data_IF_190627744874
#
_entry.id   IF_190627744874
#
_cell.length_a   1.000
_cell.length_b   1.000
_cell.length_c   1.000
_cell.angle_alpha   90.00
_cell.angle_beta   90.00
_cell.angle_gamma   90.00
#
_symmetry.space_group_name_H-M   'P 1'
#
loop_
_entity.id
_entity.type
_entity.pdbx_description
1 polymer ?
#
# COMPACT_ATOMS: atom_id res chain seq x y z
N UNK A 1 9.92 12.05 -11.41
CA UNK A 1 9.32 11.85 -9.93
C UNK A 1 9.37 13.38 -9.37
N UNK A 2 7.87 13.80 -9.04
CA UNK A 2 7.84 14.91 -8.65
C UNK A 2 8.22 15.24 -7.14
N UNK A 3 7.75 16.28 -6.27
CA UNK A 3 8.33 16.96 -5.13
C UNK A 3 8.02 15.99 -4.12
N UNK A 4 6.39 15.20 -3.92
CA UNK A 4 6.42 13.97 -3.49
C UNK A 4 7.16 13.49 -3.61
N UNK A 5 7.57 12.19 -4.49
CA UNK A 5 8.22 11.15 -4.53
C UNK A 5 9.83 11.38 -4.02
N UNK A 6 10.02 12.85 -4.18
CA UNK A 6 11.81 13.05 -3.83
C UNK A 6 11.80 13.20 -2.20
N UNK A 7 10.61 13.92 -1.87
CA UNK A 7 10.23 13.83 -0.41
C UNK A 7 10.25 12.57 0.36
N UNK A 8 9.20 11.91 0.12
CA UNK A 8 9.44 10.26 0.51
C UNK A 8 10.70 9.48 0.49
N UNK A 9 11.34 9.91 -0.75
CA UNK A 9 12.77 9.03 -0.78
C UNK A 9 13.92 9.50 0.49
N UNK A 10 13.53 11.06 0.18
CA UNK A 10 14.68 11.40 2.06
C UNK A 10 13.92 10.93 2.76
N UNK A 11 12.76 10.63 3.60
CA UNK A 11 12.40 9.97 4.56
C UNK A 11 12.48 8.43 4.33
N UNK A 12 12.13 7.75 3.61
CA UNK A 12 12.51 6.20 3.02
C UNK A 12 14.68 6.08 3.46
N UNK A 13 15.37 6.88 3.05
CA UNK A 13 16.87 6.93 2.66
C UNK A 13 17.14 6.94 4.14
N UNK A 14 16.70 8.10 5.03
CA UNK A 14 17.11 8.27 6.45
C UNK A 14 16.77 7.08 7.09
N UNK A 15 15.31 6.69 7.39
CA UNK A 15 14.90 5.76 7.76
C UNK A 15 15.98 3.92 7.85
N UNK A 16 16.31 3.55 6.70
CA UNK A 16 17.49 2.67 6.33
C UNK A 16 18.69 3.14 6.68
N UNK A 17 19.28 4.43 6.53
CA UNK A 17 20.60 4.50 7.36
C UNK A 17 20.75 4.39 8.46
N UNK A 18 19.38 4.75 9.21
CA UNK A 18 19.38 4.53 10.87
C UNK A 18 18.95 3.29 11.13
N UNK A 19 19.17 2.03 10.09
CA UNK A 19 19.25 0.57 10.58
C UNK A 19 17.51 0.02 10.54
N UNK A 20 16.59 0.82 9.86
CA UNK A 20 15.22 0.51 10.02
C UNK A 20 15.18 -0.36 8.66
N UNK A 21 14.58 -1.31 8.76
CA UNK A 21 14.65 -2.28 7.97
C UNK A 21 13.51 -1.79 7.08
N UNK A 22 13.36 -0.76 5.47
CA UNK A 22 12.67 -0.50 4.94
C UNK A 22 12.33 -1.48 3.54
N UNK A 23 11.23 -1.59 3.44
CA UNK A 23 10.66 -2.27 2.16
C UNK A 23 9.23 -1.80 1.56
N UNK A 24 10.17 -1.02 0.20
CA UNK A 24 9.13 -0.54 -1.12
C UNK A 24 8.81 -1.72 -1.70
N UNK A 25 7.19 -2.12 -1.87
CA UNK A 25 6.98 -2.78 -2.92
C UNK A 25 6.57 -1.83 -4.41
N UNK A 26 6.64 -2.10 -5.19
CA UNK A 26 6.23 -1.22 -6.93
C UNK A 26 5.18 -1.77 -7.23
N UNK A 27 4.30 -1.60 -7.61
CA UNK A 27 3.45 -1.75 -8.82
C UNK A 27 4.09 -1.52 -10.06
N UNK A 28 4.57 -2.68 -11.11
CA UNK A 28 5.63 -2.70 -12.19
C UNK A 28 4.68 -1.92 -13.13
N UNK A 29 3.82 -1.78 -12.81
CA UNK A 29 2.72 -1.06 -14.69
C UNK A 29 2.38 0.27 -13.65
N UNK A 30 1.81 0.85 -13.00
CA UNK A 30 1.81 1.94 -12.11
C UNK A 30 2.92 2.77 -11.80
N UNK A 31 4.18 2.18 -11.42
CA UNK A 31 5.57 2.92 -11.35
C UNK A 31 6.30 3.00 -12.36
N UNK A 32 6.09 3.05 -13.74
CA UNK A 32 6.86 3.05 -15.01
C UNK A 32 7.47 4.52 -15.10
N UNK A 33 6.93 5.11 -14.78
CA UNK A 33 7.42 6.60 -14.47
C UNK A 33 8.29 7.09 -14.05
N UNK A 34 8.86 6.09 -12.67
CA UNK A 34 9.99 6.50 -11.81
C UNK A 34 10.97 6.50 -12.38
N UNK A 35 11.69 6.96 -12.23
CA UNK A 35 13.11 7.62 -13.12
C UNK A 35 14.03 6.05 -12.30
N UNK A 36 15.12 5.32 -13.28
CA UNK A 36 16.26 4.38 -12.66
C UNK A 36 17.04 5.36 -11.55
N UNK A 37 17.65 5.94 -11.55
CA UNK A 37 17.97 6.83 -10.61
C UNK A 37 17.22 7.03 -9.57
N UNK A 38 16.10 7.57 -9.35
CA UNK A 38 15.53 7.37 -7.95
C UNK A 38 15.65 6.15 -6.98
N UNK A 39 14.80 5.00 -8.07
CA UNK A 39 15.16 3.71 -7.66
C UNK A 39 16.59 3.58 -7.04
N UNK A 40 18.00 3.64 -7.72
CA UNK A 40 18.95 3.04 -7.28
C UNK A 40 19.24 3.99 -6.27
N UNK A 41 19.35 5.26 -5.74
CA UNK A 41 19.57 6.16 -4.86
C UNK A 41 18.95 5.44 -3.70
N UNK A 42 17.63 5.22 -3.31
CA UNK A 42 16.99 4.19 -2.51
C UNK A 42 17.34 2.41 -2.49
N UNK A 43 17.82 1.92 -2.90
CA UNK A 43 18.68 0.50 -3.17
C UNK A 43 19.69 1.11 -2.20
N UNK A 44 20.80 1.91 -3.03
CA UNK A 44 22.36 2.25 -2.24
C UNK A 44 21.73 3.05 -0.75
N UNK A 45 21.08 3.18 -0.25
CA UNK A 45 20.67 3.72 1.27
C UNK A 45 20.48 2.84 1.77
N UNK A 46 20.02 1.24 1.09
CA UNK A 46 19.57 -0.08 1.72
C UNK A 46 18.06 -0.48 2.08
N UNK A 47 17.40 0.55 0.82
CA UNK A 47 15.65 0.10 0.56
C UNK A 47 15.56 -0.85 0.10
N UNK A 48 15.07 -2.07 0.56
CA UNK A 48 14.31 -3.28 -0.39
C UNK A 48 13.90 -3.08 -1.07
N UNK A 49 13.91 -2.25 -2.79
CA UNK A 49 13.03 -1.55 -3.44
C UNK A 49 12.26 -3.08 -4.70
N UNK A 50 11.50 -4.00 -4.64
CA UNK A 50 11.09 -4.72 -5.13
C UNK A 50 9.66 -4.60 -5.98
N UNK A 51 9.48 -4.92 -7.27
CA UNK A 51 8.40 -4.43 -7.97
C UNK A 51 7.56 -6.02 -8.18
N UNK A 52 6.29 -5.92 -8.02
CA UNK A 52 5.40 -7.00 -7.90
C UNK A 52 4.80 -6.88 -9.67
N UNK A 53 4.79 -7.95 -9.81
CA UNK A 53 4.24 -8.57 -11.23
C UNK A 53 5.19 -8.15 -12.35
N UNK A 54 6.65 -8.21 -12.19
CA UNK A 54 6.98 -7.97 -13.04
C UNK A 54 6.17 -7.96 -14.60
N UNK A 55 6.26 -7.23 -16.13
CA UNK A 55 6.09 -8.10 -17.04
C UNK A 55 7.07 -8.59 -17.74
N UNK A 56 6.74 -10.26 -17.94
CA UNK A 56 7.30 -10.82 -18.88
C UNK A 56 6.84 -11.11 -19.81
N UNK A 57 7.38 -11.37 -21.30
CA UNK A 57 6.68 -11.87 -22.32
C UNK A 57 6.01 -12.51 -22.13
N UNK A 58 5.67 -13.68 -21.30
CA UNK A 58 4.26 -15.16 -21.41
C UNK A 58 3.72 -14.82 -20.33
N UNK A 59 3.51 -13.47 -19.35
CA UNK A 59 2.62 -13.13 -18.33
C UNK A 59 2.19 -11.89 -19.19
N UNK A 60 2.22 -11.44 -20.45
CA UNK A 60 0.82 -10.74 -20.77
C UNK A 60 -0.32 -10.46 -20.64
N UNK A 61 -0.80 -11.70 -20.63
CA UNK A 61 -2.35 -12.52 -19.71
C UNK A 61 -2.50 -11.52 -18.90
N UNK A 62 -1.39 -11.61 -17.88
CA UNK A 62 -1.88 -10.80 -16.52
C UNK A 62 -1.28 -9.44 -16.43
N UNK A 63 -1.07 -8.61 -17.39
CA UNK A 63 -1.13 -7.46 -17.24
C UNK A 63 -2.02 -6.29 -17.06
N UNK A 64 -3.30 -6.85 -17.54
CA UNK A 64 -4.71 -6.13 -16.91
C UNK A 64 -5.08 -6.16 -15.24
N UNK A 65 -3.87 -7.32 -14.62
CA UNK A 65 -4.41 -7.41 -12.91
C UNK A 65 -3.18 -6.35 -12.61
N UNK A 66 -3.74 -5.21 -12.33
CA UNK A 66 -3.16 -4.05 -11.47
C UNK A 66 -3.07 -4.01 -10.55
N UNK A 67 -2.19 -4.28 -9.42
CA UNK A 67 -2.11 -4.34 -7.73
C UNK A 67 -2.73 -2.94 -7.81
N UNK A 68 -4.09 -2.33 -7.06
CA UNK A 68 -4.37 -0.78 -6.31
C UNK A 68 -4.27 -0.75 -4.94
N UNK A 69 -3.94 -1.95 -4.13
CA UNK A 69 -3.39 -1.75 -3.13
C UNK A 69 -2.38 -0.49 -2.71
N UNK A 70 -2.67 0.29 -1.67
CA UNK A 70 -2.11 0.97 -1.08
C UNK A 70 -1.63 1.33 0.64
N UNK A 71 -0.77 0.53 0.85
CA UNK A 71 -0.59 0.54 2.20
C UNK A 71 0.73 0.98 2.50
N UNK A 72 0.26 1.80 3.29
CA UNK A 72 1.96 2.10 4.53
C UNK A 72 1.72 1.32 5.54
N UNK A 73 2.84 0.93 6.59
CA UNK A 73 2.55 0.25 7.96
C UNK A 73 3.65 0.75 8.26
N UNK A 74 3.82 1.44 9.56
CA UNK A 74 4.88 1.65 10.45
C UNK A 74 4.78 0.75 11.55
N UNK A 75 6.35 0.31 11.90
CA UNK A 75 6.23 -0.63 13.19
C UNK A 75 5.24 -2.34 13.23
N UNK A 76 4.50 -2.50 12.40
CA UNK A 76 3.31 -2.94 12.78
C UNK A 76 2.33 -2.25 13.51
N UNK A 77 2.64 -1.27 13.85
CA UNK A 77 1.45 -0.51 15.22
C UNK A 77 0.47 0.69 14.60
N UNK A 78 1.28 1.55 13.48
CA UNK A 78 0.07 2.43 12.53
C UNK A 78 0.36 1.93 11.02
N UNK A 79 -0.76 2.12 10.44
CA UNK A 79 -1.58 1.75 9.28
C UNK A 79 -1.76 2.85 8.14
N UNK A 80 -1.77 3.15 7.10
CA UNK A 80 -2.35 4.26 6.14
C UNK A 80 -2.63 3.02 5.14
N UNK A 81 -3.83 3.56 4.56
CA UNK A 81 -4.69 3.30 3.36
C UNK A 81 -5.19 4.36 2.86
N UNK A 82 -5.85 4.15 1.47
CA UNK A 82 -6.49 5.47 0.84
C UNK A 82 -6.22 5.19 -0.61
N UNK A 83 -6.40 6.32 -1.87
CA UNK A 83 -6.03 6.69 -2.99
C UNK A 83 -4.76 7.27 -3.32
N UNK A 84 -3.95 7.86 -2.26
CA UNK A 84 -2.89 8.37 -2.12
C UNK A 84 -1.83 7.36 -3.54
N UNK A 85 -0.96 8.57 -3.84
CA UNK A 85 0.07 8.06 -5.07
C UNK A 85 1.02 8.98 -5.16
N UNK A 86 2.33 8.39 -5.84
CA UNK A 86 3.00 9.46 -5.85
C UNK A 86 3.69 10.48 -7.07
N UNK A 87 2.81 11.16 -6.65
CA UNK A 87 2.72 12.19 -7.95
C UNK A 87 2.36 13.55 -7.69
N UNK A 88 2.67 14.88 -8.05
CA UNK A 88 2.73 15.83 -7.42
C UNK A 88 1.10 16.72 -7.59
N UNK A 89 -0.12 16.07 -8.64
CA UNK A 89 -1.65 16.23 -8.17
C UNK A 89 -1.98 15.48 -7.42
N UNK A 90 -1.58 14.73 -6.09
CA UNK A 90 -2.24 14.70 -5.11
C UNK A 90 -1.78 15.57 -3.97
N UNK A 91 -0.50 16.47 -4.06
CA UNK A 91 -0.39 17.59 -3.29
C UNK A 91 -1.53 18.64 -3.37
N UNK A 92 -1.68 19.32 -2.41
CA UNK A 92 -3.10 20.45 -2.41
C UNK A 92 -4.21 19.91 -1.80
N UNK A 93 -5.45 20.91 -2.12
CA UNK A 93 -6.61 20.71 -1.34
C UNK A 93 -7.93 19.82 -2.30
N UNK A 94 -7.31 19.66 -3.74
CA UNK A 94 -8.54 19.34 -5.24
C UNK A 94 -9.00 20.65 -5.34
N UNK A 95 -9.01 21.69 -4.97
CA UNK A 95 -9.61 23.07 -5.68
C UNK A 95 -8.87 23.63 -7.12
N UNK A 96 -8.11 22.82 -7.55
CA UNK A 96 -7.46 23.35 -8.97
C UNK A 96 -7.37 22.10 -9.24
N UNK A 97 -7.46 22.31 -11.06
CA UNK A 97 -8.05 21.28 -11.88
C UNK A 97 -7.04 20.01 -12.25
N UNK A 98 -5.65 20.81 -11.73
CA UNK A 98 -4.88 19.67 -11.70
C UNK A 98 -4.21 19.01 -10.43
N UNK A 99 -5.13 19.16 -9.70
CA UNK A 99 -4.90 18.63 -8.18
C UNK A 99 -6.12 17.42 -7.64
N UNK A 100 -5.47 16.02 -7.53
CA UNK A 100 -6.62 15.26 -6.89
C UNK A 100 -6.44 15.41 -5.65
N UNK A 101 -8.17 15.04 -4.87
CA UNK A 101 -8.54 15.22 -3.73
C UNK A 101 -8.91 14.00 -3.66
N UNK A 102 -8.20 13.52 -2.26
CA UNK A 102 -8.71 12.09 -2.04
C UNK A 102 -8.52 11.85 -0.34
N UNK A 103 -9.67 10.84 0.42
CA UNK A 103 -9.26 10.46 1.35
C UNK A 103 -8.56 9.26 1.82
N UNK A 104 -7.30 9.43 2.74
CA UNK A 104 -6.62 8.71 3.32
C UNK A 104 -7.16 8.24 4.89
N UNK A 105 -7.02 7.06 5.21
CA UNK A 105 -6.97 6.79 6.65
C UNK A 105 -5.79 6.74 7.00
N UNK A 106 -5.84 6.66 8.73
CA UNK A 106 -4.68 6.67 9.66
C UNK A 106 -5.03 5.36 10.43
N UNK A 107 -4.83 4.25 10.76
CA UNK A 107 -5.58 3.40 11.41
C UNK A 107 -4.18 3.18 12.51
N UNK A 108 -4.75 2.14 14.14
CA UNK A 108 -4.10 1.88 15.47
C UNK A 108 -5.01 0.97 15.82
N UNK A 109 -4.35 -0.29 16.37
CA UNK A 109 -5.01 -1.17 16.67
C UNK A 109 -5.24 -2.52 16.09
N UNK A 110 -5.93 -3.30 15.76
CA UNK A 110 -5.72 -4.78 15.16
C UNK A 110 -6.23 -4.73 13.63
N UNK A 111 -6.63 -3.54 13.43
CA UNK A 111 -6.96 -3.22 11.85
C UNK A 111 -5.31 -3.17 11.25
N UNK A 112 -4.37 -2.54 12.03
CA UNK A 112 -2.91 -2.44 11.56
C UNK A 112 -2.49 -4.10 11.38
N UNK A 113 -2.86 -5.15 11.43
CA UNK A 113 -2.44 -6.56 11.63
C UNK A 113 -2.85 -7.00 10.12
N UNK A 114 -4.73 -6.44 9.66
CA UNK A 114 -5.50 -6.51 8.29
C UNK A 114 -4.05 -6.11 7.58
N UNK A 115 -3.31 -4.59 7.55
CA UNK A 115 -3.01 -3.96 6.55
C UNK A 115 -2.01 -4.41 6.22
N UNK A 116 -1.39 -5.28 7.61
CA UNK A 116 0.52 -5.67 7.38
C UNK A 116 -0.04 -7.00 6.82
N UNK A 117 -0.90 -7.63 6.82
CA UNK A 117 -0.62 -9.09 6.37
C UNK A 117 -1.01 -8.44 4.68
N UNK A 118 -1.92 -7.83 3.90
CA UNK A 118 -2.26 -7.53 2.84
C UNK A 118 -0.74 -7.13 2.30
N UNK A 119 0.15 -6.74 2.89
CA UNK A 119 1.51 -6.17 2.45
C UNK A 119 2.19 -7.20 2.59
N UNK A 120 2.45 -8.00 3.49
CA UNK A 120 3.02 -9.47 3.41
C UNK A 120 2.86 -10.39 2.27
N UNK A 121 1.13 -10.83 2.34
CA UNK A 121 1.13 -11.31 1.02
C UNK A 121 1.76 -11.01 -0.32
N UNK A 122 1.31 -9.77 -0.23
CA UNK A 122 2.07 -9.37 -1.67
C UNK A 122 3.53 -9.31 -2.14
N UNK A 123 4.02 -8.61 -1.19
CA UNK A 123 5.64 -9.16 -0.61
C UNK A 123 6.27 -10.51 -1.17
N UNK A 124 5.11 -11.21 -0.23
CA UNK A 124 5.57 -13.04 -0.46
C UNK A 124 5.42 -13.33 -1.87
N UNK A 125 4.33 -12.67 -2.56
CA UNK A 125 4.13 -12.98 -3.87
C UNK A 125 5.32 -12.83 -5.07
N UNK A 126 5.84 -11.37 -4.42
CA UNK A 126 7.15 -11.03 -5.06
C UNK A 126 8.20 -11.17 -4.81
N UNK A 127 8.87 -11.85 -3.73
CA UNK A 127 10.25 -12.35 -3.52
C UNK A 127 10.14 -13.55 -2.92
N UNK A 128 9.18 -14.33 -2.28
CA UNK A 128 9.10 -15.56 -1.76
C UNK A 128 9.15 -15.70 -0.29
N UNK A 129 9.72 -14.21 0.44
CA UNK A 129 9.70 -14.22 1.32
C UNK A 129 8.66 -14.28 1.77
N UNK A 130 8.49 -14.84 3.43
CA UNK A 130 7.37 -14.59 4.43
C UNK A 130 7.33 -13.78 5.77
N UNK A 131 7.17 -12.21 5.65
CA UNK A 131 7.09 -11.47 6.53
C UNK A 131 6.44 -12.13 7.84
N UNK A 132 7.26 -12.25 8.77
CA UNK A 132 6.36 -12.82 10.23
C UNK A 132 7.11 -12.68 11.51
N UNK A 133 6.76 -12.77 12.78
CA UNK A 133 7.26 -12.59 13.90
C UNK A 133 7.03 -11.06 14.54
N UNK A 134 7.70 -11.19 15.46
CA UNK A 134 7.09 -9.44 16.41
C UNK A 134 7.81 -8.35 15.38
N UNK A 135 8.73 -8.57 14.56
CA UNK A 135 9.25 -7.59 13.88
C UNK A 135 7.94 -6.57 13.11
N UNK A 136 7.37 -7.52 12.52
CA UNK A 136 5.81 -7.15 11.36
C UNK A 136 4.80 -7.14 12.26
N UNK A 137 4.16 -7.92 13.43
CA UNK A 137 3.24 -8.52 14.04
C UNK A 137 3.27 -8.26 15.10
N UNK A 138 3.64 -6.95 15.73
CA UNK A 138 4.10 -7.11 17.33
C UNK A 138 3.16 -7.51 18.02
N UNK A 139 2.77 -8.19 19.09
CA UNK A 139 1.53 -8.14 19.89
C UNK A 139 0.95 -7.22 20.77
N UNK A 140 1.61 -6.15 20.86
CA UNK A 140 0.71 -4.80 21.00
C UNK A 140 0.21 -3.89 19.39
N UNK A 141 -0.08 -4.25 18.84
CA UNK A 141 -0.66 -4.07 17.87
C UNK A 141 -1.73 -5.15 17.39
N UNK A 142 -2.48 -5.73 18.71
CA UNK A 142 -3.47 -6.51 18.54
C UNK A 142 -4.37 -5.76 19.51
N UNK A 143 -4.06 -5.39 20.48
CA UNK A 143 -5.23 -4.55 21.68
C UNK A 143 -6.18 -3.34 20.94
N UNK A 144 -7.48 -3.18 21.48
CA UNK A 144 -7.83 -2.51 20.72
C UNK A 144 -7.64 -0.87 21.28
N UNK A 145 -7.17 0.17 20.51
CA UNK A 145 -7.20 1.54 20.60
C UNK A 145 -8.38 2.13 19.70
N UNK A 146 -9.25 2.96 20.60
CA UNK A 146 -10.39 3.47 20.64
C UNK A 146 -11.38 2.90 20.39
N UNK A 147 -12.87 3.76 19.87
CA UNK A 147 -14.29 3.09 20.23
C UNK A 147 -14.76 2.75 18.69
N UNK A 148 -13.82 3.43 17.80
CA UNK A 148 -14.22 2.81 16.63
C UNK A 148 -14.10 1.39 15.96
N UNK A 149 -15.27 0.58 15.51
CA UNK A 149 -15.66 -0.96 14.85
C UNK A 149 -14.18 -0.25 13.38
N UNK A 150 -13.41 -0.85 12.89
CA UNK A 150 -13.47 -0.83 11.16
C UNK A 150 -12.43 -2.06 10.98
N UNK A 151 -13.32 -2.54 9.75
CA UNK A 151 -12.70 -4.10 8.96
C UNK A 151 -11.95 -3.69 7.91
N UNK A 152 -11.13 -4.29 7.44
CA UNK A 152 -10.42 -4.10 5.95
C UNK A 152 -10.99 -4.93 4.91
N UNK A 153 -11.51 -4.69 3.91
CA UNK A 153 -11.72 -5.43 2.64
C UNK A 153 -10.47 -5.38 1.90
N UNK A 154 -10.08 -6.23 1.54
CA UNK A 154 -8.81 -6.62 0.49
C UNK A 154 -9.04 -7.66 -0.20
N UNK A 155 -9.00 -6.80 -1.57
CA UNK A 155 -9.46 -7.55 -2.99
C UNK A 155 -8.38 -7.44 -3.78
N UNK A 156 -8.09 -8.73 -4.51
CA UNK A 156 -7.09 -8.94 -5.62
C UNK A 156 -7.93 -8.97 -6.60
N UNK A 157 -7.04 -8.72 -8.07
CA UNK A 157 -7.69 -9.04 -8.96
C UNK A 157 -7.34 -10.32 -9.39
N UNK A 158 -8.40 -11.05 -9.43
CA UNK A 158 -8.18 -12.46 -9.75
C UNK A 158 -9.27 -13.08 -10.55
N UNK A 159 -9.10 -14.01 -11.22
CA UNK A 159 -10.19 -14.66 -12.04
C UNK A 159 -11.06 -15.05 -11.48
N UNK A 160 -12.72 -14.72 -11.77
CA UNK A 160 -13.86 -15.25 -10.33
C UNK A 160 -13.93 -15.09 -8.68
N UNK A 161 -13.09 -13.97 -8.74
CA UNK A 161 -12.85 -13.27 -7.32
C UNK A 161 -13.71 -11.87 -7.30
N UNK A 162 -15.12 -11.60 -6.59
CA UNK A 162 -15.78 -10.18 -6.75
C UNK A 162 -16.07 -9.99 -4.67
N UNK A 163 -14.98 -10.16 -4.30
CA UNK A 163 -14.88 -9.74 -2.67
C UNK A 163 -15.62 -8.19 -2.82
N UNK A 164 -15.00 -7.51 -3.34
CA UNK A 164 -15.43 -5.83 -3.33
C UNK A 164 -16.96 -5.56 -4.12
N UNK A 165 -17.42 -6.29 -5.32
CA UNK A 165 -18.68 -6.27 -5.64
C UNK A 165 -19.82 -6.83 -4.50
N UNK A 166 -19.11 -7.81 -3.86
CA UNK A 166 -20.34 -8.29 -3.16
C UNK A 166 -20.44 -7.50 -1.79
N UNK A 167 -19.25 -6.80 -0.81
CA UNK A 167 -19.44 -6.27 0.30
C UNK A 167 -20.12 -4.86 -0.34
N UNK A 168 -20.13 -4.18 -1.52
CA UNK A 168 -20.65 -2.47 -1.60
C UNK A 168 -22.54 -3.53 -2.31
N UNK A 169 -22.55 -4.58 -3.33
CA UNK A 169 -23.68 -4.79 -2.97
C UNK A 169 -24.71 -5.32 -1.62
N UNK A 170 -23.96 -6.16 -0.73
CA UNK A 170 -24.42 -6.15 0.58
C UNK A 170 -24.69 -5.20 1.07
N UNK A 171 -23.82 -3.66 1.66
CA UNK A 171 -24.04 -3.27 2.07
C UNK A 171 -25.19 -2.29 1.51
N UNK A 172 -25.38 -1.95 -0.05
CA UNK A 172 -26.49 -1.08 -0.15
C UNK A 172 -27.77 -1.77 -0.16
N UNK A 173 -27.88 -2.91 0.12
CA UNK A 173 -28.76 -3.73 0.18
C UNK A 173 -29.35 -4.23 1.59
N UNK A 174 -27.95 -3.19 3.09
CA UNK A 174 -28.11 -3.92 3.91
C UNK A 174 -28.96 -2.36 4.61
N UNK A 175 -28.88 -1.19 3.38
CA UNK A 175 -28.77 -0.13 4.01
C UNK A 175 -30.61 0.66 4.51
N UNK A 176 -30.79 1.04 5.78
CA UNK A 176 -32.38 1.12 6.48
C UNK A 176 -32.85 2.34 6.29
N UNK A 177 -31.49 3.53 5.90
CA UNK A 177 -31.89 4.79 6.59
C UNK A 177 -31.22 5.86 5.17
N UNK A 178 -30.23 5.84 5.10
CA UNK A 178 -29.10 6.18 4.03
C UNK A 178 -28.53 5.49 3.14
N UNK A 179 -28.13 5.97 2.01
CA UNK A 179 -26.91 5.29 1.98
C UNK A 179 -26.14 6.18 0.99
#
# INVERSE_FOLDING_TARGET
PGAVADSLSKYLIDRAQHKVRVLLLLDAFGSQPLKRDWIRKLKDAGVEVVWLRKLRWYTLQKAAQRSHVRVVVVDGKIGYTGGFGLADYWLGDGHHEDQWRESNVRFEGPTVAALQAAFAAAWAEATGELLTGDMFFPRSSFADVGDVQAGLMYSIPTTGSTPAERFFALSIAGARRTL
#
